data_IF_764265338066
#
_entry.id   IF_764265338066
#
_cell.length_a   1.000
_cell.length_b   1.000
_cell.length_c   1.000
_cell.angle_alpha   90.00
_cell.angle_beta   90.00
_cell.angle_gamma   90.00
#
_symmetry.space_group_name_H-M   'P 1'
#
loop_
_entity.id
_entity.type
_entity.pdbx_description
1 polymer ?
#
# COMPACT_ATOMS: atom_id res chain seq x y z
N UNK A 1 -1.22 -16.45 -5.00
CA UNK A 1 -1.31 -16.48 -3.69
C UNK A 1 -0.85 -15.58 -2.76
N UNK A 2 -1.69 -14.61 -2.43
CA UNK A 2 -1.27 -13.16 -1.79
C UNK A 2 -1.47 -12.97 -0.50
N UNK A 3 -2.61 -13.46 0.17
CA UNK A 3 -2.65 -13.80 1.48
C UNK A 3 -2.04 -14.23 2.70
N UNK A 4 -1.80 -13.57 3.70
CA UNK A 4 -0.74 -13.29 5.07
C UNK A 4 0.76 -13.28 4.28
N UNK A 5 0.79 -12.85 2.74
CA UNK A 5 2.16 -12.19 2.47
C UNK A 5 2.26 -10.71 2.94
N UNK A 6 3.49 -10.34 3.03
CA UNK A 6 4.04 -9.29 3.02
C UNK A 6 4.46 -8.49 2.07
N UNK A 7 3.95 -7.21 1.61
CA UNK A 7 4.11 -7.14 -0.02
C UNK A 7 4.46 -4.98 0.38
N UNK A 8 5.40 -4.74 -0.28
CA UNK A 8 5.87 -3.13 -0.39
C UNK A 8 4.97 -2.86 -1.81
N UNK A 9 4.51 -1.43 -1.55
CA UNK A 9 4.01 -0.65 -2.79
C UNK A 9 4.81 0.40 -2.65
N UNK A 10 5.43 0.60 -3.58
CA UNK A 10 6.17 1.76 -3.84
C UNK A 10 5.73 3.24 -4.45
N UNK A 11 4.88 4.15 -3.74
CA UNK A 11 4.35 5.26 -4.14
C UNK A 11 3.04 4.99 -3.74
N UNK A 12 2.20 5.92 -3.19
CA UNK A 12 0.97 6.42 -2.27
C UNK A 12 0.10 7.80 -3.11
N UNK A 13 0.19 7.96 -4.48
CA UNK A 13 -0.68 8.47 -5.55
C UNK A 13 -1.88 7.60 -5.45
N UNK A 14 -2.71 7.91 -6.41
CA UNK A 14 -4.12 7.11 -7.40
C UNK A 14 -4.01 6.04 -7.38
N UNK A 15 -3.28 6.06 -7.82
CA UNK A 15 -2.30 3.92 -8.04
C UNK A 15 -2.25 3.34 -7.29
N UNK A 16 -1.44 3.45 -6.33
CA UNK A 16 -0.58 3.30 -5.27
C UNK A 16 -1.75 2.98 -4.30
N UNK A 17 -2.58 4.04 -3.91
CA UNK A 17 -4.22 3.72 -3.12
C UNK A 17 -4.55 2.95 -3.36
N UNK A 18 -5.30 2.21 -4.95
CA UNK A 18 -6.34 1.20 -5.58
C UNK A 18 -5.21 0.08 -4.96
N UNK A 19 -3.70 -0.02 -5.54
CA UNK A 19 -3.19 -0.89 -5.31
C UNK A 19 -3.10 -1.54 -3.72
N UNK A 20 -3.07 -0.72 -2.70
CA UNK A 20 -2.87 -0.84 -1.56
C UNK A 20 -4.37 -1.52 -0.99
N UNK A 21 -5.54 -0.94 -0.89
CA UNK A 21 -6.74 -1.11 -1.03
C UNK A 21 -7.03 -2.40 -1.68
N UNK A 22 -6.66 -3.16 -2.80
CA UNK A 22 -6.78 -4.53 -3.44
C UNK A 22 -6.32 -5.35 -2.18
N UNK A 23 -4.90 -5.02 -2.40
CA UNK A 23 -3.81 -6.11 -1.20
C UNK A 23 -4.46 -6.45 -0.19
N UNK A 24 -4.88 -5.32 0.75
CA UNK A 24 -5.36 -5.54 1.88
C UNK A 24 -6.54 -5.92 1.76
N UNK A 25 -7.60 -6.22 0.72
CA UNK A 25 -8.32 -7.32 0.78
C UNK A 25 -8.53 -8.25 -0.16
N UNK A 26 -7.32 -8.85 0.15
CA UNK A 26 -6.41 -10.23 -0.37
C UNK A 26 -5.55 -10.80 0.90
N UNK A 27 -6.05 -10.05 2.08
CA UNK A 27 -5.43 -10.26 3.53
C UNK A 27 -3.90 -10.32 3.25
N UNK A 28 -3.61 -9.25 2.79
CA UNK A 28 -1.59 -9.04 2.94
C UNK A 28 -1.71 -8.00 3.92
N UNK A 29 -0.05 -8.14 4.57
CA UNK A 29 0.38 -6.70 4.92
C UNK A 29 0.89 -6.28 4.05
N UNK A 30 0.56 -4.55 3.98
CA UNK A 30 1.14 -3.96 3.18
C UNK A 30 1.77 -2.98 3.63
N UNK A 31 2.59 -2.77 3.50
CA UNK A 31 4.06 -1.62 3.64
C UNK A 31 4.12 -0.47 2.38
N UNK A 32 4.22 1.20 2.26
CA UNK A 32 4.48 2.05 1.83
C UNK A 32 5.30 2.49 1.76
N UNK A 33 6.61 2.84 0.41
CA UNK A 33 7.60 4.18 0.18
C UNK A 33 6.48 5.31 0.10
N UNK A 34 7.21 6.20 0.39
CA UNK A 34 6.76 7.41 0.07
C UNK A 34 8.12 8.45 0.13
N UNK A 35 8.10 9.51 -1.01
CA UNK A 35 9.04 11.20 -0.75
C UNK A 35 8.15 12.05 -0.04
N UNK A 36 6.77 11.62 -0.81
CA UNK A 36 5.56 13.14 -0.48
C UNK A 36 5.24 12.83 0.98
N UNK A 37 5.62 13.88 2.06
CA UNK A 37 4.74 13.59 3.32
C UNK A 37 3.55 13.07 3.31
N UNK A 38 3.11 14.20 2.30
CA UNK A 38 1.63 14.07 3.03
C UNK A 38 0.90 12.96 2.73
N UNK A 39 1.22 12.23 0.83
CA UNK A 39 0.98 10.76 0.86
C UNK A 39 1.04 9.87 1.74
N UNK A 40 2.38 9.66 2.04
CA UNK A 40 3.03 8.82 3.55
C UNK A 40 2.26 9.08 5.04
N UNK A 41 1.77 9.74 5.02
CA UNK A 41 0.63 10.39 6.03
C UNK A 41 -0.88 9.72 5.86
N UNK A 42 -1.07 9.96 4.64
CA UNK A 42 -2.53 9.06 4.30
C UNK A 42 -2.33 7.59 4.37
N UNK A 43 -1.22 6.84 4.26
CA UNK A 43 -0.87 5.55 4.15
C UNK A 43 -1.36 4.78 5.43
N UNK A 44 -1.04 5.44 6.67
CA UNK A 44 -1.67 4.77 7.84
C UNK A 44 -3.09 4.69 8.11
#
# INVERSE_FOLDING_TARGET
MFGGKQVVVCGYGEVGKGCCQALKGLGCTVYVTEIDPVCALQAW
#
